data_IF_131583122730
#
_entry.id   IF_131583122730
#
_cell.length_a   1.000
_cell.length_b   1.000
_cell.length_c   1.000
_cell.angle_alpha   90.00
_cell.angle_beta   90.00
_cell.angle_gamma   90.00
#
_symmetry.space_group_name_H-M   'P 1'
#
loop_
_entity.id
_entity.type
_entity.pdbx_description
1 polymer ?
#
# COMPACT_ATOMS: atom_id res chain seq x y z
N UNK A 1 -16.57 -7.14 -17.54
CA UNK A 1 -14.89 -8.01 -17.77
C UNK A 1 -14.32 -7.31 -16.42
N UNK A 2 -13.96 -8.26 -15.99
CA UNK A 2 -12.88 -8.60 -15.17
C UNK A 2 -11.95 -7.94 -15.26
N UNK A 3 -11.66 -7.03 -13.97
CA UNK A 3 -10.67 -5.33 -13.60
C UNK A 3 -9.32 -5.91 -12.85
N UNK A 4 -8.11 -5.46 -13.38
CA UNK A 4 -7.73 -5.83 -12.19
C UNK A 4 -6.76 -4.78 -11.56
N UNK A 5 -6.42 -4.17 -10.56
CA UNK A 5 -5.37 -3.17 -9.96
C UNK A 5 -4.48 -3.59 -9.62
N UNK A 6 -3.34 -3.03 -10.65
CA UNK A 6 -1.74 -3.33 -10.18
C UNK A 6 -1.00 -1.86 -9.27
N UNK A 7 -0.09 -2.20 -8.79
CA UNK A 7 0.74 -1.15 -8.07
C UNK A 7 1.87 -0.88 -9.28
N UNK A 8 2.22 0.59 -9.24
CA UNK A 8 3.45 0.43 -10.30
C UNK A 8 4.16 1.74 -9.86
N UNK A 9 5.62 2.06 -10.35
CA UNK A 9 6.41 3.22 -10.33
C UNK A 9 7.05 3.51 -11.48
N UNK A 10 7.59 5.08 -11.46
CA UNK A 10 8.71 5.50 -12.79
C UNK A 10 7.90 5.35 -13.84
N UNK A 11 8.29 5.16 -15.20
CA UNK A 11 8.10 5.20 -16.32
C UNK A 11 7.05 4.24 -16.53
N UNK A 12 6.34 3.74 -16.05
CA UNK A 12 5.21 2.69 -16.51
C UNK A 12 4.15 2.54 -17.32
N UNK A 13 3.62 3.92 -17.34
CA UNK A 13 3.31 4.77 -19.04
C UNK A 13 4.06 4.38 -20.55
N UNK A 14 5.11 3.75 -20.42
CA UNK A 14 6.00 3.41 -21.55
C UNK A 14 6.06 2.01 -21.74
N UNK A 15 5.64 0.90 -20.27
CA UNK A 15 5.31 -0.14 -20.57
C UNK A 15 4.27 -0.18 -21.63
N UNK A 16 2.83 0.46 -20.60
CA UNK A 16 1.56 0.95 -21.43
C UNK A 16 1.81 0.85 -22.71
N UNK A 17 2.28 1.78 -23.17
CA UNK A 17 2.58 2.29 -24.59
C UNK A 17 3.35 1.19 -25.38
N UNK A 18 4.36 0.55 -24.77
CA UNK A 18 5.31 -0.20 -25.87
C UNK A 18 4.63 -1.78 -26.21
N UNK A 19 3.80 -2.30 -25.25
CA UNK A 19 3.12 -3.70 -25.46
C UNK A 19 1.38 -3.33 -25.79
N UNK A 20 1.26 -2.44 -26.10
CA UNK A 20 0.00 -1.90 -26.22
C UNK A 20 -1.22 -2.34 -25.26
N UNK A 21 -0.98 -1.76 -23.95
CA UNK A 21 -1.92 -2.31 -23.07
C UNK A 21 -3.79 -1.13 -23.24
N UNK A 22 -4.41 -2.13 -24.53
CA UNK A 22 -5.73 -0.59 -24.39
C UNK A 22 -6.73 -0.48 -23.76
N UNK A 23 -6.57 -1.53 -22.40
CA UNK A 23 -7.86 -1.26 -21.50
C UNK A 23 -6.92 -0.68 -20.56
N UNK A 24 -5.95 -0.40 -20.38
CA UNK A 24 -4.68 0.30 -19.30
C UNK A 24 -5.27 1.71 -18.81
N UNK A 25 -5.68 2.10 -17.69
CA UNK A 25 -6.37 3.14 -17.46
C UNK A 25 -5.37 3.42 -16.18
N UNK A 26 -4.23 4.62 -15.94
CA UNK A 26 -3.92 4.95 -14.40
C UNK A 26 -5.17 6.02 -13.63
N UNK A 27 -5.56 5.15 -12.75
CA UNK A 27 -6.42 5.55 -11.82
C UNK A 27 -6.03 6.90 -10.59
N UNK A 28 -4.89 6.63 -10.53
CA UNK A 28 -3.99 7.38 -9.21
C UNK A 28 -2.73 7.69 -9.43
N UNK A 29 -2.15 8.28 -9.20
CA UNK A 29 -0.53 8.79 -9.36
C UNK A 29 -0.15 10.00 -8.88
N UNK A 30 0.30 9.61 -7.73
CA UNK A 30 1.25 10.25 -6.16
C UNK A 30 2.83 10.38 -7.17
N UNK A 31 2.38 11.98 -7.28
CA UNK A 31 4.23 12.29 -7.49
C UNK A 31 4.62 13.16 -6.40
N UNK A 32 5.75 12.42 -5.77
CA UNK A 32 6.52 13.41 -4.45
C UNK A 32 7.09 14.69 -4.88
N UNK A 33 7.15 15.48 -4.44
CA UNK A 33 8.04 16.85 -4.31
C UNK A 33 9.20 16.76 -4.65
N UNK A 34 10.06 17.24 -6.15
CA UNK A 34 11.16 16.68 -6.05
C UNK A 34 12.42 16.88 -5.17
N UNK A 35 12.18 17.50 -4.33
CA UNK A 35 13.66 17.09 -2.78
C UNK A 35 12.63 16.20 -1.96
N UNK A 36 11.83 15.43 -1.86
CA UNK A 36 11.55 14.58 -1.27
C UNK A 36 11.81 12.81 -1.57
N UNK A 37 12.15 12.08 -1.00
CA UNK A 37 12.98 10.86 -1.09
C UNK A 37 12.31 9.70 -1.80
N UNK A 38 11.15 10.21 -1.53
CA UNK A 38 9.96 8.98 -1.70
C UNK A 38 10.21 9.04 -3.66
N UNK A 39 9.46 7.89 -3.74
CA UNK A 39 9.36 6.99 -5.23
C UNK A 39 7.87 8.08 -5.63
N UNK A 40 7.47 7.50 -6.76
CA UNK A 40 6.29 7.59 -7.11
C UNK A 40 5.46 6.79 -7.36
N UNK A 41 4.43 6.27 -6.97
CA UNK A 41 3.80 5.43 -6.81
C UNK A 41 1.74 5.83 -7.36
N UNK A 42 1.71 4.89 -8.55
CA UNK A 42 0.59 4.90 -9.53
C UNK A 42 -0.27 3.62 -9.65
N UNK A 43 -1.49 3.80 -9.76
CA UNK A 43 -2.22 2.15 -9.52
C UNK A 43 -2.73 2.49 -10.84
N UNK A 44 -2.80 1.74 -11.52
CA UNK A 44 -3.39 1.03 -13.00
C UNK A 44 -4.52 0.36 -13.18
N UNK A 45 -5.36 0.47 -13.11
CA UNK A 45 -6.79 -0.47 -13.83
C UNK A 45 -6.39 -0.97 -15.20
N UNK A 46 -6.46 -2.35 -15.29
CA UNK A 46 -6.41 -3.30 -16.54
C UNK A 46 -7.67 -4.30 -16.24
N UNK A 47 -7.86 -4.38 -18.23
CA UNK A 47 -8.12 -5.61 -17.92
C UNK A 47 -8.22 -6.61 -17.56
N UNK A 48 -8.15 -7.89 -17.66
CA UNK A 48 -7.61 -9.40 -17.39
C UNK A 48 -6.58 -9.70 -18.56
N UNK A 49 -7.24 -9.65 -19.44
CA UNK A 49 -6.15 -10.09 -21.06
C UNK A 49 -4.98 -9.12 -20.60
N UNK A 50 -4.84 -7.61 -20.04
CA UNK A 50 -3.61 -6.88 -20.11
C UNK A 50 -2.96 -6.97 -19.03
N UNK A 51 -3.47 -7.66 -18.28
CA UNK A 51 -3.02 -8.06 -16.84
C UNK A 51 -2.27 -9.07 -17.29
N UNK A 52 -2.68 -10.54 -17.80
CA UNK A 52 -2.60 -11.50 -18.27
C UNK A 52 -1.19 -11.64 -19.18
N UNK A 53 -1.64 -10.18 -20.19
CA UNK A 53 -0.36 -9.94 -21.50
C UNK A 53 1.20 -9.40 -20.73
N UNK A 54 0.68 -8.61 -19.37
CA UNK A 54 2.18 -7.90 -18.57
C UNK A 54 2.50 -9.07 -17.98
N UNK A 55 1.60 -9.92 -17.22
CA UNK A 55 2.29 -11.41 -16.56
C UNK A 55 3.47 -12.74 -17.22
N UNK A 56 3.15 -12.12 -18.42
CA UNK A 56 3.63 -13.57 -19.54
C UNK A 56 4.98 -13.07 -20.37
N UNK A 57 5.50 -11.81 -19.79
CA UNK A 57 6.66 -11.15 -20.28
C UNK A 57 7.75 -11.44 -18.65
N UNK A 58 8.70 -11.83 -19.20
CA UNK A 58 9.75 -12.52 -18.13
C UNK A 58 10.63 -11.11 -17.82
N UNK A 59 11.17 -11.46 -16.94
CA UNK A 59 11.70 -10.33 -15.81
C UNK A 59 13.29 -9.70 -17.26
N UNK A 60 13.50 -10.34 -17.50
CA UNK A 60 15.08 -10.21 -18.28
C UNK A 60 14.80 -9.46 -19.31
N UNK A 61 13.16 -9.57 -20.49
CA UNK A 61 12.65 -9.07 -21.66
C UNK A 61 12.08 -7.23 -21.17
N UNK A 62 11.41 -6.99 -19.44
CA UNK A 62 11.43 -5.97 -19.35
C UNK A 62 12.49 -5.17 -19.22
N UNK A 63 11.91 -3.37 -19.46
CA UNK A 63 12.80 -2.55 -20.02
C UNK A 63 13.22 -1.59 -18.78
N UNK A 64 14.14 -1.15 -18.95
CA UNK A 64 14.94 -0.33 -18.09
C UNK A 64 13.96 1.07 -17.94
N UNK A 65 13.48 1.67 -18.93
CA UNK A 65 12.58 2.78 -19.16
C UNK A 65 10.92 2.45 -18.80
N UNK A 66 10.82 1.26 -18.80
CA UNK A 66 9.34 0.90 -18.35
C UNK A 66 9.00 1.07 -17.10
N UNK A 67 9.88 1.64 -15.88
CA UNK A 67 9.69 1.80 -14.75
C UNK A 67 9.05 0.41 -13.58
N UNK A 68 8.17 -0.43 -12.76
CA UNK A 68 8.29 -1.35 -12.05
C UNK A 68 6.42 -1.18 -12.27
N UNK A 69 6.06 -2.36 -12.11
CA UNK A 69 4.82 -2.88 -11.19
C UNK A 69 4.77 -3.96 -10.34
N UNK A 70 3.81 -4.16 -9.70
CA UNK A 70 3.27 -5.62 -8.88
C UNK A 70 1.90 -5.52 -8.43
N UNK A 71 1.79 -6.92 -8.54
CA UNK A 71 0.40 -7.29 -7.95
C UNK A 71 0.03 -8.82 -7.17
N UNK A 72 -0.76 -8.20 -6.30
CA UNK A 72 -0.96 -9.60 -5.45
C UNK A 72 -2.63 -9.57 -4.92
N UNK A 73 -2.80 -11.06 -4.38
CA UNK A 73 -3.67 -11.74 -3.91
C UNK A 73 -4.38 -10.84 -2.73
N UNK A 74 -3.34 -10.24 -1.51
CA UNK A 74 -3.28 -9.93 -0.34
C UNK A 74 -1.98 -10.11 0.10
N UNK A 75 -2.20 -9.92 1.85
CA UNK A 75 -1.15 -9.93 2.61
C UNK A 75 -1.05 -11.54 3.04
N UNK A 76 -0.22 -11.85 4.04
CA UNK A 76 -0.24 -12.93 5.12
C UNK A 76 -0.59 -12.53 6.30
N UNK A 77 -0.75 -11.03 6.67
CA UNK A 77 -1.14 -10.13 7.65
C UNK A 77 -2.86 -10.70 8.52
N UNK A 78 -3.45 -11.45 7.68
CA UNK A 78 -4.38 -12.07 8.10
C UNK A 78 -5.65 -10.53 8.44
N UNK A 79 -7.03 -10.40 9.28
CA UNK A 79 -7.86 -9.50 9.14
C UNK A 79 -7.47 -8.29 10.33
N UNK A 80 -7.50 -7.39 9.72
CA UNK A 80 -7.37 -6.27 10.49
C UNK A 80 -7.67 -6.01 11.59
N UNK A 81 -7.66 -5.45 13.06
CA UNK A 81 -7.66 -5.48 14.22
C UNK A 81 -7.93 -4.50 14.98
N UNK A 82 -7.29 -2.86 14.23
CA UNK A 82 -7.13 -1.75 14.90
C UNK A 82 -7.80 -0.74 14.42
N UNK A 83 -8.62 0.76 14.96
CA UNK A 83 -8.48 1.66 14.27
C UNK A 83 -7.56 2.77 14.22
N UNK A 84 -7.00 3.24 13.00
CA UNK A 84 -5.92 4.21 12.62
C UNK A 84 -6.19 5.37 12.23
N UNK A 85 -5.29 6.53 12.45
CA UNK A 85 -5.97 7.76 11.75
C UNK A 85 -4.74 7.45 10.91
N UNK A 86 -5.05 7.80 9.47
CA UNK A 86 -3.96 8.02 8.64
C UNK A 86 -4.13 8.92 7.59
N UNK A 87 -3.26 9.67 7.38
CA UNK A 87 -3.16 11.22 6.73
C UNK A 87 -4.64 12.15 7.10
N UNK A 88 -4.90 11.70 8.58
CA UNK A 88 -6.10 12.63 9.16
C UNK A 88 -7.46 11.63 9.05
N UNK A 89 -7.56 10.57 8.07
CA UNK A 89 -8.31 9.64 7.78
C UNK A 89 -8.66 8.51 8.67
N UNK A 90 -10.16 7.80 9.57
CA UNK A 90 -9.89 6.84 9.62
C UNK A 90 -9.73 5.52 8.51
N UNK A 91 -8.76 4.37 9.65
CA UNK A 91 -8.61 3.03 8.56
C UNK A 91 -8.95 2.13 9.43
N UNK A 92 -9.68 1.04 9.08
CA UNK A 92 -9.10 -0.24 9.92
C UNK A 92 -8.06 -0.92 9.33
N UNK A 93 -6.71 -1.36 10.59
CA UNK A 93 -5.76 -1.41 9.53
C UNK A 93 -5.27 -2.63 10.70
N UNK A 94 -3.86 -3.32 10.62
CA UNK A 94 -3.08 -4.11 11.74
C UNK A 94 -2.42 -3.43 12.63
N UNK A 95 -2.71 -3.49 14.11
CA UNK A 95 -1.63 -3.21 14.63
C UNK A 95 -0.27 -4.20 15.00
N UNK A 96 0.71 -3.37 14.92
CA UNK A 96 2.11 -4.32 14.89
C UNK A 96 2.67 -4.85 16.22
N UNK A 97 3.61 -6.06 15.48
CA UNK A 97 3.62 -7.09 16.34
C UNK A 97 4.16 -6.51 17.35
N UNK A 98 5.20 -5.59 17.65
CA UNK A 98 5.62 -5.09 19.13
C UNK A 98 4.63 -4.55 19.94
N UNK A 99 3.91 -3.51 19.10
CA UNK A 99 2.47 -3.28 20.11
C UNK A 99 2.21 -4.23 20.81
N UNK A 100 1.34 -5.24 19.79
CA UNK A 100 0.53 -6.59 20.75
C UNK A 100 1.28 -7.69 21.38
N UNK A 101 2.91 -7.57 21.33
CA UNK A 101 3.41 -7.97 22.44
C UNK A 101 3.80 -7.00 23.36
N UNK A 102 4.03 -5.45 23.70
CA UNK A 102 4.19 -4.84 24.60
C UNK A 102 2.55 -5.03 25.51
N UNK A 103 1.65 -5.27 25.03
CA UNK A 103 -0.13 -4.91 25.39
C UNK A 103 -0.23 -6.74 26.18
N UNK A 104 0.61 -7.28 25.61
CA UNK A 104 0.31 -8.92 26.46
C UNK A 104 0.04 -8.96 28.14
N UNK A 105 0.64 -8.10 28.41
CA UNK A 105 1.48 -7.58 30.10
C UNK A 105 0.80 -6.37 30.49
N UNK A 106 -0.19 -5.82 30.01
CA UNK A 106 0.05 -4.09 30.41
C UNK A 106 -1.67 -4.33 30.97
N UNK A 107 -2.33 -5.35 31.30
CA UNK A 107 -3.26 -5.49 32.22
C UNK A 107 -2.94 -4.70 33.50
N UNK A 108 -2.27 -5.05 34.03
CA UNK A 108 -1.80 -3.83 35.10
C UNK A 108 -0.89 -2.98 35.20
N UNK A 109 -0.46 -2.04 34.00
CA UNK A 109 0.27 -0.87 33.60
C UNK A 109 -0.23 -0.36 35.10
N UNK A 110 0.47 0.32 36.30
CA UNK A 110 0.07 0.55 37.23
C UNK A 110 0.12 2.45 36.48
N UNK A 111 0.58 3.06 35.14
CA UNK A 111 0.73 4.00 34.67
C UNK A 111 -0.72 4.97 35.01
N UNK A 112 -0.15 6.20 34.10
CA UNK A 112 -1.31 7.37 34.37
C UNK A 112 -2.07 7.20 33.22
N UNK A 113 -3.20 7.34 32.44
CA UNK A 113 -3.89 7.90 31.08
C UNK A 113 -2.57 8.43 29.84
N UNK A 114 -1.92 8.86 30.43
CA UNK A 114 -0.66 9.58 29.74
C UNK A 114 0.20 8.88 29.66
N UNK A 115 1.13 8.18 30.93
CA UNK A 115 2.09 6.96 30.47
C UNK A 115 1.34 5.55 29.47
N UNK A 116 -0.05 5.20 29.55
CA UNK A 116 -0.29 4.63 28.73
C UNK A 116 -0.25 5.02 27.54
N UNK A 117 -0.52 6.14 27.06
CA UNK A 117 -0.62 6.97 25.92
C UNK A 117 1.15 6.59 25.12
N UNK A 118 2.09 7.09 26.36
CA UNK A 118 3.44 7.36 26.06
C UNK A 118 3.79 5.67 25.23
N UNK A 119 3.24 4.57 26.03
CA UNK A 119 3.64 3.68 25.62
C UNK A 119 2.94 2.80 24.41
N UNK A 120 1.86 3.25 23.85
CA UNK A 120 1.19 3.06 22.73
C UNK A 120 1.41 3.57 21.83
N UNK A 121 2.52 5.20 21.93
CA UNK A 121 1.92 5.60 20.75
C UNK A 121 0.59 5.98 20.07
N UNK A 122 -0.13 7.34 19.82
CA UNK A 122 -1.16 7.28 18.69
C UNK A 122 -1.11 6.49 17.60
N UNK A 123 -2.27 5.59 17.46
CA UNK A 123 -2.43 5.13 16.46
C UNK A 123 -3.00 6.29 15.02
N UNK A 124 -1.99 6.93 14.90
CA UNK A 124 -1.57 7.94 13.40
C UNK A 124 -0.69 7.96 13.14
N UNK A 125 -0.41 8.06 11.93
CA UNK A 125 0.50 8.17 10.88
C UNK A 125 0.30 8.72 9.85
N UNK A 126 1.02 9.74 9.36
CA UNK A 126 0.99 11.19 8.21
C UNK A 126 0.53 10.60 7.03
N UNK A 127 1.05 9.17 6.66
CA UNK A 127 0.32 8.47 4.87
C UNK A 127 0.58 6.86 5.57
N UNK A 128 -0.52 6.18 4.30
CA UNK A 128 0.21 4.71 4.41
C UNK A 128 1.57 4.18 4.52
N UNK A 129 2.37 4.87 3.36
CA UNK A 129 3.61 4.14 3.46
C UNK A 129 4.54 4.59 4.78
N UNK A 130 4.16 5.36 5.85
CA UNK A 130 5.02 5.57 6.65
C UNK A 130 4.06 4.38 7.98
N UNK A 131 3.25 4.32 8.14
CA UNK A 131 2.39 3.31 8.45
C UNK A 131 2.59 1.88 8.41
N UNK A 132 2.86 1.67 6.84
CA UNK A 132 3.33 0.16 5.99
C UNK A 132 4.82 0.03 6.74
N UNK A 133 5.65 1.00 6.59
CA UNK A 133 6.76 0.84 7.22
C UNK A 133 7.54 0.87 8.43
N UNK A 134 6.62 1.83 9.26
CA UNK A 134 7.09 1.74 11.02
C UNK A 134 6.51 1.00 11.53
N UNK A 135 5.11 0.64 11.62
CA UNK A 135 4.15 -0.23 11.98
C UNK A 135 4.45 -1.65 11.95
N UNK A 136 4.60 -1.75 10.17
CA UNK A 136 4.21 -3.29 9.87
C UNK A 136 5.48 -3.64 9.52
N UNK A 137 6.77 -2.81 9.06
CA UNK A 137 8.00 -3.49 8.45
C UNK A 137 8.03 -3.59 6.85
N UNK A 138 6.94 -2.79 6.58
CA UNK A 138 6.80 -3.39 4.97
C UNK A 138 6.79 -1.73 4.47
N UNK A 139 7.99 -2.24 3.27
CA UNK A 139 8.66 -0.60 2.54
C UNK A 139 9.36 -2.03 1.41
N UNK A 140 9.39 -2.58 0.88
CA UNK A 140 9.55 -2.64 -0.52
C UNK A 140 8.55 -2.93 -1.29
N UNK A 141 8.50 -2.62 -2.63
CA UNK A 141 7.02 -2.94 -3.38
C UNK A 141 6.40 -3.68 -3.53
N UNK A 142 6.60 -5.00 -3.75
CA UNK A 142 5.78 -6.10 -3.28
C UNK A 142 5.19 -6.31 -1.95
N UNK A 143 5.98 -5.49 -0.89
CA UNK A 143 5.08 -5.83 0.57
C UNK A 143 3.99 -4.82 0.50
N UNK A 144 4.36 -3.54 -0.15
CA UNK A 144 3.88 -2.54 0.48
C UNK A 144 2.60 -2.60 -0.80
N UNK A 145 2.77 -3.39 -2.00
CA UNK A 145 1.15 -3.98 -2.88
C UNK A 145 0.31 -4.77 -2.35
N UNK A 146 0.70 -5.61 -1.59
CA UNK A 146 0.13 -7.18 -0.96
C UNK A 146 -0.21 -6.35 0.11
N UNK A 147 0.37 -5.33 0.86
CA UNK A 147 -0.71 -5.06 2.15
C UNK A 147 -1.39 -3.92 1.60
N UNK A 148 -1.44 -2.62 0.66
CA UNK A 148 -2.05 -2.29 0.32
C UNK A 148 -3.19 -2.66 -0.64
N UNK A 149 -3.51 -3.49 -1.39
CA UNK A 149 -4.40 -4.31 -1.90
C UNK A 149 -5.73 -5.10 -0.81
N UNK A 150 -4.74 -5.87 0.07
CA UNK A 150 -5.47 -6.45 1.73
C UNK A 150 -6.48 -5.37 2.56
N UNK A 151 -5.12 -4.29 2.28
CA UNK A 151 -5.97 -2.97 3.55
C UNK A 151 -7.57 -2.42 2.70
N UNK A 152 -6.98 -2.49 1.39
CA UNK A 152 -8.40 -1.34 0.59
C UNK A 152 -9.54 -2.71 0.56
N UNK A 153 -9.15 -3.96 0.08
CA UNK A 153 -10.55 -5.11 0.18
C UNK A 153 -11.03 -5.21 1.65
N UNK A 154 -10.44 -5.01 2.78
CA UNK A 154 -10.83 -4.88 3.72
C UNK A 154 -11.60 -3.91 4.16
N UNK A 155 -11.11 -2.77 4.06
CA UNK A 155 -11.42 -1.78 4.16
C UNK A 155 -12.67 -0.92 3.15
N UNK A 156 -13.62 -1.89 2.05
CA UNK A 156 -14.23 -1.80 0.81
C UNK A 156 -13.75 -0.33 0.03
N UNK A 157 -12.57 -0.56 -0.33
CA UNK A 157 -11.75 0.52 -1.30
C UNK A 157 -11.37 -0.41 -2.61
N UNK A 158 -11.01 0.64 -3.39
CA UNK A 158 -10.42 0.58 -4.34
C UNK A 158 -9.07 0.81 -4.04
N UNK A 159 -7.85 0.09 -5.07
CA UNK A 159 -6.46 0.38 -4.65
C UNK A 159 -6.24 2.15 -4.55
N UNK A 160 -6.98 2.35 -5.75
CA UNK A 160 -6.85 3.95 -5.80
C UNK A 160 -7.49 4.57 -4.91
N UNK A 161 -8.62 4.11 -4.32
CA UNK A 161 -9.37 5.29 -3.30
C UNK A 161 -8.61 5.03 -1.55
N UNK A 162 -7.75 3.93 -1.86
CA UNK A 162 -7.02 3.86 -0.68
C UNK A 162 -5.60 4.85 -0.56
N UNK A 163 -5.23 4.39 -1.85
CA UNK A 163 -3.78 5.82 -1.99
C UNK A 163 -4.32 7.27 -2.35
N UNK A 164 -5.36 7.33 -2.55
CA UNK A 164 -6.04 8.92 -2.77
C UNK A 164 -6.16 9.47 -1.25
N UNK A 165 -7.00 8.65 -0.25
CA UNK A 165 -7.30 9.06 0.62
C UNK A 165 -5.98 9.00 1.70
N UNK A 166 -5.26 8.18 1.41
CA UNK A 166 -4.41 7.50 2.58
C UNK A 166 -2.65 8.01 2.57
N UNK A 167 -2.32 8.34 1.12
CA UNK A 167 -1.05 9.26 0.47
C UNK A 167 -0.97 10.41 0.36
N UNK A 168 -2.21 10.71 0.12
CA UNK A 168 -2.40 12.25 -0.37
C UNK A 168 -2.16 11.97 -2.16
#
# INVERSE_FOLDING_TARGET
METVEILAGGEFANAVKSLGLTSAVCTYHYQPQPTHWREEYQVWLLSKEDFDNICAIDNDDWKDDWGWWRHAYGSNLGTVDCAYVINGEKLMAWDGLQRKEWCQDCSDCAGTEKDKNECFHDHQYPDILIYLCDEIGASTERNVCACTIDLARQNNLTLAELFKKYLG
#
